data_IF_758185835166
#
_entry.id   IF_758185835166
#
_cell.length_a   1.000
_cell.length_b   1.000
_cell.length_c   1.000
_cell.angle_alpha   90.00
_cell.angle_beta   90.00
_cell.angle_gamma   90.00
#
_symmetry.space_group_name_H-M   'P 1'
#
loop_
_entity.id
_entity.type
_entity.pdbx_description
1 polymer ?
#
# COMPACT_ATOMS: atom_id res chain seq x y z
N UNK A 1 -6.41 11.96 -22.32
CA UNK A 1 -6.77 10.67 -21.63
C UNK A 1 -6.56 10.76 -20.53
N UNK A 2 -7.45 11.07 -19.98
CA UNK A 2 -7.32 10.92 -17.94
C UNK A 2 -7.29 9.81 -17.44
N UNK A 3 -6.11 8.86 -17.51
CA UNK A 3 -5.89 7.40 -16.39
C UNK A 3 -6.49 7.58 -15.15
N UNK A 4 -7.48 7.67 -15.08
CA UNK A 4 -8.52 7.12 -13.54
C UNK A 4 -7.67 6.37 -12.58
N UNK A 5 -6.73 7.38 -12.15
CA UNK A 5 -5.73 6.82 -11.05
C UNK A 5 -6.95 5.85 -9.94
N UNK A 6 -6.67 4.58 -10.37
CA UNK A 6 -6.86 3.61 -9.73
C UNK A 6 -6.41 4.03 -8.23
N UNK A 7 -7.53 4.28 -7.31
CA UNK A 7 -7.32 4.15 -5.79
C UNK A 7 -5.63 4.92 -5.34
N UNK A 8 -5.79 6.19 -5.36
CA UNK A 8 -4.65 6.92 -5.08
C UNK A 8 -4.56 6.86 -3.39
N UNK A 9 -3.82 5.16 -3.39
CA UNK A 9 -3.06 4.84 -2.26
C UNK A 9 -2.37 5.95 -1.60
N UNK A 10 -2.41 5.63 -0.73
CA UNK A 10 -1.15 6.94 0.19
C UNK A 10 0.32 6.20 -0.44
N UNK A 11 1.03 7.17 -1.31
CA UNK A 11 2.40 6.63 -1.08
C UNK A 11 3.22 6.74 -0.04
N UNK A 12 3.18 5.15 0.23
CA UNK A 12 4.63 4.50 1.29
C UNK A 12 5.45 4.55 0.45
N UNK A 13 6.82 5.34 1.52
CA UNK A 13 7.87 5.13 1.41
C UNK A 13 8.52 3.65 1.48
N UNK A 14 7.68 2.60 1.95
CA UNK A 14 8.40 1.09 2.50
C UNK A 14 6.91 0.17 1.71
N UNK A 15 7.45 -0.66 1.48
CA UNK A 15 6.43 -2.27 1.27
C UNK A 15 5.31 -2.10 1.95
N UNK A 16 3.95 -2.45 1.48
CA UNK A 16 2.96 -3.13 2.45
C UNK A 16 3.31 -4.14 3.12
N UNK A 17 4.44 -5.03 2.95
CA UNK A 17 4.72 -6.52 3.28
C UNK A 17 5.58 -6.16 4.52
N UNK A 18 6.76 -5.37 4.63
CA UNK A 18 7.52 -4.59 5.75
C UNK A 18 6.74 -3.85 6.67
N UNK A 19 5.69 -2.91 6.31
CA UNK A 19 4.60 -2.50 7.40
C UNK A 19 4.01 -3.33 7.75
N UNK A 20 3.36 -4.10 7.33
CA UNK A 20 2.62 -5.08 7.98
C UNK A 20 3.57 -5.62 8.80
N UNK A 21 4.66 -6.41 8.63
CA UNK A 21 5.58 -7.10 9.25
C UNK A 21 5.79 -6.61 10.80
N UNK A 22 6.24 -5.14 10.62
CA UNK A 22 6.31 -4.01 11.29
C UNK A 22 5.17 -3.95 12.90
N UNK A 23 3.88 -3.62 11.65
CA UNK A 23 2.70 -4.15 12.48
C UNK A 23 2.19 -4.80 13.28
N UNK A 24 2.27 -6.05 13.11
CA UNK A 24 2.08 -7.54 13.37
C UNK A 24 2.63 -7.43 14.43
N UNK A 25 4.02 -7.13 14.60
CA UNK A 25 5.37 -7.47 15.50
C UNK A 25 4.32 -6.34 16.85
N UNK A 26 4.34 -4.88 16.78
CA UNK A 26 3.74 -4.46 17.21
C UNK A 26 2.19 -4.69 17.81
N UNK A 27 1.86 -5.60 17.66
CA UNK A 27 0.09 -6.07 17.89
C UNK A 27 -1.06 -5.02 17.49
N UNK A 28 -0.29 -4.05 16.35
CA UNK A 28 -1.28 -2.85 15.65
C UNK A 28 -2.14 -3.60 14.72
N UNK A 29 -1.60 -4.71 14.21
CA UNK A 29 -2.41 -5.26 12.84
C UNK A 29 -2.42 -6.93 13.25
N UNK A 30 -3.27 -7.65 13.04
CA UNK A 30 -3.96 -8.75 13.25
C UNK A 30 -3.78 -10.17 11.70
N UNK A 31 -2.87 -11.09 11.93
CA UNK A 31 -3.04 -11.49 10.53
C UNK A 31 -4.75 -12.39 10.77
N UNK A 32 -5.47 -12.44 9.32
CA UNK A 32 -6.69 -13.11 8.97
C UNK A 32 -6.60 -14.38 9.34
N UNK A 33 -6.47 -15.23 10.20
CA UNK A 33 -7.04 -16.77 9.47
C UNK A 33 -7.67 -17.14 8.75
N UNK A 34 -7.69 -18.21 8.23
CA UNK A 34 -9.21 -18.75 7.29
C UNK A 34 -9.40 -18.34 5.99
N UNK A 35 -8.61 -16.97 5.41
CA UNK A 35 -9.28 -17.18 4.60
C UNK A 35 -9.06 -18.07 3.08
N UNK A 36 -10.10 -18.27 2.73
CA UNK A 36 -9.94 -19.52 1.11
C UNK A 36 -10.01 -18.58 -0.07
N UNK A 37 -9.31 -18.30 -1.05
CA UNK A 37 -9.32 -17.43 -2.04
C UNK A 37 -9.81 -18.64 -2.59
N UNK A 38 -11.12 -17.86 -4.00
CA UNK A 38 -11.82 -18.66 -4.75
C UNK A 38 -10.30 -18.66 -6.25
N UNK A 39 -9.76 -20.01 -6.16
CA UNK A 39 -9.12 -20.64 -6.99
C UNK A 39 -9.33 -20.45 -8.52
N UNK A 40 -10.68 -20.05 -8.86
CA UNK A 40 -11.03 -20.06 -10.35
C UNK A 40 -11.46 -18.66 -10.65
N UNK A 41 -10.81 -17.49 -9.68
CA UNK A 41 -10.77 -15.91 -9.92
C UNK A 41 -9.54 -15.97 -11.01
N UNK A 42 -9.78 -14.72 -11.87
CA UNK A 42 -8.50 -14.63 -12.56
C UNK A 42 -7.48 -13.90 -12.19
N UNK A 43 -7.41 -13.19 -10.48
CA UNK A 43 -6.86 -12.71 -9.89
C UNK A 43 -5.67 -13.93 -8.65
N UNK A 44 -6.38 -15.01 -9.03
CA UNK A 44 -5.80 -15.89 -8.11
C UNK A 44 -4.30 -16.50 -8.91
N UNK A 45 -3.40 -15.96 -8.06
CA UNK A 45 -1.91 -16.90 -8.63
C UNK A 45 -1.56 -17.92 -7.08
N UNK A 46 -1.39 -19.24 -7.53
CA UNK A 46 -0.95 -20.02 -6.79
C UNK A 46 0.50 -20.16 -5.92
N UNK A 47 1.58 -19.56 -6.78
CA UNK A 47 3.00 -19.13 -6.55
C UNK A 47 2.78 -18.01 -5.77
N UNK A 48 2.23 -17.03 -5.31
CA UNK A 48 2.26 -16.05 -4.22
C UNK A 48 1.05 -16.69 -2.90
N UNK A 49 2.09 -15.98 -1.77
CA UNK A 49 0.70 -15.88 -0.48
C UNK A 49 0.94 -14.45 0.31
N UNK A 50 0.04 -14.44 0.81
CA UNK A 50 -0.51 -13.11 1.30
C UNK A 50 -0.40 -13.29 2.95
N UNK A 51 1.25 -12.98 3.47
CA UNK A 51 1.30 -13.19 4.67
C UNK A 51 -0.37 -12.66 5.84
N UNK A 52 -0.68 -10.90 5.44
CA UNK A 52 -1.85 -10.67 5.85
C UNK A 52 -3.28 -12.08 6.27
N UNK A 53 -2.87 -13.01 5.22
CA UNK A 53 -3.91 -13.91 5.61
C UNK A 53 -3.38 -15.57 5.55
N UNK A 54 -2.29 -15.25 6.91
CA UNK A 54 -1.70 -16.06 7.39
C UNK A 54 -0.91 -17.42 6.14
N UNK A 55 -0.39 -16.75 5.26
CA UNK A 55 0.28 -17.46 4.02
C UNK A 55 -0.51 -17.87 3.21
N UNK A 56 -1.79 -17.80 3.15
CA UNK A 56 -2.92 -17.96 2.25
C UNK A 56 -2.64 -17.66 0.58
N UNK A 57 -2.76 -18.80 -0.05
CA UNK A 57 -2.38 -18.81 -1.48
C UNK A 57 -3.59 -17.88 -2.64
N UNK A 58 -3.13 -16.99 -3.03
CA UNK A 58 -3.87 -16.43 -4.57
C UNK A 58 -3.80 -15.09 -5.13
N UNK A 59 -2.76 -14.44 -3.62
CA UNK A 59 -2.40 -12.94 -4.01
C UNK A 59 -1.30 -12.46 -3.23
N UNK A 60 -0.42 -11.93 -3.56
CA UNK A 60 0.57 -11.08 -2.85
C UNK A 60 0.42 -9.95 -1.97
N UNK A 61 1.35 -9.98 -0.68
CA UNK A 61 0.75 -8.91 0.56
C UNK A 61 0.35 -7.87 -0.59
N UNK A 62 1.31 -7.24 -1.47
CA UNK A 62 1.51 -5.92 -1.98
C UNK A 62 -0.03 -5.54 -2.78
N UNK A 63 -0.63 -6.66 -2.88
CA UNK A 63 -2.10 -6.94 -3.84
C UNK A 63 -3.25 -6.74 -2.92
N UNK A 64 -2.61 -6.56 -1.62
CA UNK A 64 -4.07 -6.89 -0.68
C UNK A 64 -4.55 -5.93 -0.18
N UNK A 65 -6.26 -5.67 -1.13
CA UNK A 65 -6.50 -4.70 -0.69
C UNK A 65 -7.37 -4.43 0.14
N UNK A 66 -7.53 -5.89 1.37
CA UNK A 66 -7.54 -5.73 2.99
C UNK A 66 -6.70 -4.81 3.46
N UNK A 67 -5.55 -5.29 3.40
CA UNK A 67 -4.66 -4.83 4.06
C UNK A 67 -3.95 -3.18 3.70
N UNK A 68 -4.03 -3.03 2.66
CA UNK A 68 -4.07 -1.21 1.94
C UNK A 68 -5.12 -0.67 2.86
N UNK A 69 -6.84 -0.63 2.81
CA UNK A 69 -7.58 -0.44 3.39
C UNK A 69 -7.16 -0.22 5.15
N UNK A 70 -6.82 -0.91 5.33
CA UNK A 70 -6.74 -1.04 6.87
C UNK A 70 -5.52 0.20 7.56
N UNK A 71 -4.10 -0.14 6.24
CA UNK A 71 -3.76 0.16 6.38
C UNK A 71 -3.47 1.66 6.67
N UNK A 72 -4.09 2.41 5.41
CA UNK A 72 -4.89 3.93 5.20
C UNK A 72 -5.96 4.17 6.38
N UNK A 73 -6.86 3.36 6.87
CA UNK A 73 -7.35 3.79 7.89
C UNK A 73 -6.65 4.35 9.45
N UNK A 74 -5.77 3.62 9.39
CA UNK A 74 -4.88 3.69 10.72
C UNK A 74 -3.83 4.70 10.57
N UNK A 75 -3.81 5.19 9.38
CA UNK A 75 -3.34 6.80 8.84
C UNK A 75 -4.05 7.60 9.17
N UNK A 76 -4.90 7.37 8.58
CA UNK A 76 -6.14 8.18 8.98
C UNK A 76 -6.89 8.74 10.10
N UNK A 77 -6.58 7.57 11.21
CA UNK A 77 -6.93 7.80 12.72
C UNK A 77 -5.44 8.02 13.53
N UNK A 78 -4.49 8.52 12.97
CA UNK A 78 -3.15 8.63 13.34
C UNK A 78 -2.48 7.58 14.14
N UNK A 79 -3.31 6.22 13.95
CA UNK A 79 -2.66 5.26 14.96
C UNK A 79 -1.03 4.52 14.52
N UNK A 80 -0.78 5.64 13.27
CA UNK A 80 0.15 4.77 12.63
C UNK A 80 0.83 6.37 11.70
N UNK A 81 2.45 6.29 11.71
CA UNK A 81 2.99 6.92 10.59
C UNK A 81 3.69 6.27 9.60
N UNK A 82 3.44 6.43 8.26
CA UNK A 82 4.03 6.36 7.55
C UNK A 82 4.94 7.46 6.70
N UNK A 83 6.14 7.63 6.31
CA UNK A 83 6.87 8.12 5.44
C UNK A 83 6.11 8.52 4.13
N UNK A 84 4.92 8.98 4.12
CA UNK A 84 5.09 9.39 2.93
C UNK A 84 6.04 9.83 1.59
N UNK A 85 5.40 9.48 0.30
CA UNK A 85 6.34 10.35 -0.30
C UNK A 85 5.77 11.32 -1.18
N UNK A 86 6.26 12.66 -0.90
CA UNK A 86 5.79 13.28 -1.30
C UNK A 86 6.47 13.38 -2.64
N UNK A 87 5.23 13.07 -3.60
CA UNK A 87 5.25 13.61 -4.82
C UNK A 87 5.33 15.31 -5.09
N UNK A 88 6.17 16.25 -3.99
CA UNK A 88 6.57 17.38 -4.81
C UNK A 88 7.54 17.41 -6.02
N UNK A 89 7.13 17.58 -7.13
CA UNK A 89 8.06 17.93 -8.01
C UNK A 89 8.09 19.68 -7.83
N UNK A 90 9.07 20.09 -6.97
CA UNK A 90 9.98 21.20 -7.04
C UNK A 90 9.45 21.70 -8.05
N UNK A 91 9.10 22.59 -8.86
CA UNK A 91 8.96 23.07 -10.05
C UNK A 91 9.47 24.89 -9.37
N UNK A 92 10.43 24.88 -8.78
CA UNK A 92 11.05 26.03 -9.18
C UNK A 92 11.56 26.95 -10.35
N UNK A 93 10.72 27.70 -10.98
CA UNK A 93 10.18 28.35 -11.92
C UNK A 93 12.04 29.97 -11.53
N UNK A 94 13.07 29.64 -11.86
CA UNK A 94 13.96 30.92 -11.95
C UNK A 94 12.91 31.52 -12.79
N UNK A 95 13.03 33.05 -12.37
CA UNK A 95 12.48 33.75 -13.47
C UNK A 95 14.16 34.35 -14.18
N UNK A 96 14.17 34.47 -14.50
CA UNK A 96 15.44 34.42 -16.05
C UNK A 96 15.31 36.66 -16.08
N UNK A 97 15.48 37.32 -15.48
CA UNK A 97 15.98 38.81 -15.77
C UNK A 97 16.58 38.61 -16.87
N UNK A 98 16.10 39.34 -18.03
CA UNK A 98 16.32 39.87 -19.28
C UNK A 98 16.64 41.58 -19.17
N UNK A 99 18.46 41.89 -18.93
CA UNK A 99 18.47 43.01 -19.14
C UNK A 99 18.76 43.23 -20.90
N UNK A 100 18.30 44.51 -21.62
CA UNK A 100 18.94 44.91 -22.11
C UNK A 100 18.54 46.42 -22.72
#
# INVERSE_FOLDING_TARGET
MRQKSRDSLTPIGESYASLFKRLAQEGMITPLLGHTFNRRSRNFDSNTRCAYYSEAQGHSIEDCRYLKREIEKMIHDGSIMVQKIDSEGSSSHTDMQTSG
#
